data_IF_861736622190
#
_entry.id   IF_861736622190
#
_cell.length_a   1.000
_cell.length_b   1.000
_cell.length_c   1.000
_cell.angle_alpha   90.00
_cell.angle_beta   90.00
_cell.angle_gamma   90.00
#
_symmetry.space_group_name_H-M   'P 1'
#
loop_
_entity.id
_entity.type
_entity.pdbx_description
1 polymer ?
#
# COMPACT_ATOMS: atom_id res chain seq x y z
N UNK A 1 -57.37 -57.72 -30.08
CA UNK A 1 -57.69 -56.37 -29.23
C UNK A 1 -57.24 -56.75 -28.54
N UNK A 2 -55.88 -55.76 -28.52
CA UNK A 2 -54.86 -55.60 -27.84
C UNK A 2 -55.11 -53.99 -27.17
N UNK A 3 -55.71 -53.80 -25.69
CA UNK A 3 -56.14 -52.36 -25.03
C UNK A 3 -54.63 -51.51 -25.06
N UNK A 4 -54.95 -50.82 -26.09
CA UNK A 4 -52.84 -49.37 -25.50
C UNK A 4 -53.25 -48.48 -24.56
N UNK A 5 -53.94 -48.58 -23.95
CA UNK A 5 -54.28 -47.67 -22.35
C UNK A 5 -52.88 -47.74 -21.68
N UNK A 6 -52.33 -48.59 -21.30
CA UNK A 6 -51.42 -48.87 -20.42
C UNK A 6 -50.22 -48.27 -21.00
N UNK A 7 -49.80 -48.21 -22.18
CA UNK A 7 -48.72 -47.53 -22.58
C UNK A 7 -48.11 -46.03 -22.62
N UNK A 8 -49.55 -45.54 -22.44
CA UNK A 8 -49.77 -44.04 -22.69
C UNK A 8 -49.20 -43.39 -21.64
N UNK A 9 -50.09 -43.67 -20.25
CA UNK A 9 -49.29 -43.72 -18.62
C UNK A 9 -48.09 -43.76 -18.37
N UNK A 10 -47.21 -44.76 -18.62
CA UNK A 10 -45.71 -44.71 -18.67
C UNK A 10 -44.77 -44.09 -19.13
N UNK A 11 -45.32 -43.26 -20.66
CA UNK A 11 -44.30 -41.93 -21.31
C UNK A 11 -44.21 -40.96 -20.33
N UNK A 12 -45.80 -40.82 -19.78
CA UNK A 12 -45.99 -39.22 -18.96
C UNK A 12 -44.89 -39.45 -17.94
N UNK A 13 -45.30 -40.46 -17.45
CA UNK A 13 -44.42 -40.38 -15.89
C UNK A 13 -42.74 -40.16 -16.00
N UNK A 14 -42.24 -40.93 -17.37
CA UNK A 14 -40.75 -41.05 -17.73
C UNK A 14 -40.34 -38.89 -18.12
N UNK A 15 -41.53 -38.48 -18.85
CA UNK A 15 -41.33 -37.06 -18.86
C UNK A 15 -41.47 -36.22 -18.04
N UNK A 16 -41.82 -36.75 -16.76
CA UNK A 16 -42.07 -35.94 -15.62
C UNK A 16 -41.05 -35.87 -14.94
N UNK A 17 -40.56 -37.48 -14.78
CA UNK A 17 -39.05 -37.60 -14.01
C UNK A 17 -37.89 -36.74 -14.94
N UNK A 18 -37.66 -36.84 -15.89
CA UNK A 18 -36.63 -35.83 -16.59
C UNK A 18 -36.31 -34.70 -16.89
N UNK A 19 -37.80 -33.92 -16.20
CA UNK A 19 -37.85 -32.58 -15.90
C UNK A 19 -37.76 -32.30 -14.51
N UNK A 20 -37.54 -32.82 -13.62
CA UNK A 20 -37.00 -32.96 -12.13
C UNK A 20 -35.19 -32.67 -11.84
N UNK A 21 -34.82 -33.12 -13.24
CA UNK A 21 -32.91 -33.29 -12.68
C UNK A 21 -32.41 -32.11 -13.33
N UNK A 22 -33.35 -30.40 -13.66
CA UNK A 22 -32.34 -29.82 -14.17
C UNK A 22 -33.16 -28.71 -13.66
N UNK A 23 -33.26 -28.57 -11.90
CA UNK A 23 -32.64 -27.36 -11.35
C UNK A 23 -31.43 -26.96 -11.14
N UNK A 24 -30.63 -26.66 -12.38
CA UNK A 24 -29.07 -26.39 -12.03
C UNK A 24 -29.55 -24.69 -11.31
N UNK A 25 -30.07 -24.74 -9.79
CA UNK A 25 -29.47 -23.70 -9.61
C UNK A 25 -28.28 -23.12 -9.58
N UNK A 26 -27.93 -22.36 -10.78
CA UNK A 26 -26.62 -21.55 -11.08
C UNK A 26 -26.92 -19.96 -9.66
N UNK A 27 -26.50 -20.66 -8.47
CA UNK A 27 -26.28 -19.73 -7.45
C UNK A 27 -25.38 -18.95 -8.26
N UNK A 28 -25.38 -17.72 -8.75
CA UNK A 28 -25.01 -16.33 -8.92
C UNK A 28 -23.79 -16.03 -7.38
N UNK A 29 -22.94 -16.77 -7.91
CA UNK A 29 -21.85 -16.11 -6.78
C UNK A 29 -21.56 -14.79 -6.81
N UNK A 30 -21.92 -13.97 -5.69
CA UNK A 30 -21.55 -12.68 -5.78
C UNK A 30 -20.38 -12.43 -6.12
N UNK A 31 -20.31 -11.80 -7.04
CA UNK A 31 -18.62 -11.61 -7.24
C UNK A 31 -18.39 -9.91 -6.54
N UNK A 32 -17.63 -10.48 -5.22
CA UNK A 32 -17.67 -9.35 -4.25
C UNK A 32 -16.54 -8.72 -5.07
N UNK A 33 -16.94 -7.43 -6.01
CA UNK A 33 -16.11 -6.23 -6.62
C UNK A 33 -15.83 -5.34 -5.42
N UNK A 34 -14.59 -5.66 -5.23
CA UNK A 34 -13.28 -4.80 -4.27
C UNK A 34 -13.34 -2.99 -4.95
N UNK A 35 -14.17 -2.59 -3.45
CA UNK A 35 -14.35 -0.94 -3.75
C UNK A 35 -12.97 0.13 -4.22
N UNK A 36 -12.76 0.65 -5.39
CA UNK A 36 -11.69 1.65 -5.06
C UNK A 36 -11.77 2.78 -4.43
N UNK A 37 -10.95 2.97 -3.17
CA UNK A 37 -10.88 4.55 -2.56
C UNK A 37 -10.02 5.53 -2.68
N UNK A 38 -8.90 5.28 -4.46
CA UNK A 38 -8.51 6.16 -4.93
C UNK A 38 -7.82 5.70 -6.34
N UNK A 39 -8.02 6.68 -7.21
CA UNK A 39 -6.95 6.46 -8.64
C UNK A 39 -5.96 7.42 -8.82
N UNK A 40 -4.68 6.48 -8.71
CA UNK A 40 -3.46 7.38 -8.98
C UNK A 40 -2.61 7.07 -10.10
N UNK A 41 -3.16 8.30 -11.06
CA UNK A 41 -2.26 7.95 -12.31
C UNK A 41 -3.07 6.65 -13.33
N UNK A 42 -2.38 5.50 -13.30
CA UNK A 42 -3.20 4.37 -13.43
C UNK A 42 -3.12 2.94 -12.60
N UNK A 43 -3.06 2.94 -11.61
CA UNK A 43 -2.89 2.32 -10.66
C UNK A 43 -4.06 2.73 -9.76
N UNK A 44 -4.97 1.79 -9.28
CA UNK A 44 -6.40 1.80 -7.89
C UNK A 44 -5.57 1.64 -6.98
N UNK A 45 -5.76 2.17 -5.64
CA UNK A 45 -5.85 1.42 -4.63
C UNK A 45 -7.03 1.18 -3.65
N UNK A 46 -7.38 -0.07 -3.69
CA UNK A 46 -8.33 -0.52 -3.09
C UNK A 46 -8.79 -0.75 -1.87
N UNK A 47 -10.38 -0.95 -1.49
CA UNK A 47 -11.13 -0.80 -0.02
C UNK A 47 -10.39 -1.72 0.49
N UNK A 48 -10.16 -3.16 -0.07
CA UNK A 48 -8.97 -4.08 0.48
C UNK A 48 -7.49 -3.84 1.45
N UNK A 49 -6.48 -3.37 -0.16
CA UNK A 49 -5.34 -2.71 0.42
C UNK A 49 -5.51 -1.89 1.56
N UNK A 50 -6.22 -0.99 1.02
CA UNK A 50 -6.64 0.09 2.42
C UNK A 50 -6.45 -0.60 3.82
N UNK A 51 -7.50 -1.34 3.87
CA UNK A 51 -8.05 -2.05 5.27
C UNK A 51 -6.59 -3.06 5.62
N UNK A 52 -6.04 -3.63 4.78
CA UNK A 52 -4.70 -4.08 5.08
C UNK A 52 -3.52 -3.07 5.24
N UNK A 53 -3.87 -1.89 4.78
CA UNK A 53 -2.50 -1.06 5.37
C UNK A 53 -3.39 -0.28 6.96
N UNK A 54 -4.27 -0.10 7.31
CA UNK A 54 -4.84 0.42 8.42
C UNK A 54 -4.56 -0.34 9.72
N UNK A 55 -4.52 -1.88 9.21
CA UNK A 55 -3.99 -3.25 10.46
C UNK A 55 -2.58 -2.83 10.35
N UNK A 56 -2.13 -2.73 9.55
CA UNK A 56 -0.37 -2.83 9.32
C UNK A 56 -0.16 -1.85 10.36
N UNK A 57 -0.41 -0.33 10.14
CA UNK A 57 -0.33 0.83 11.11
C UNK A 57 -0.54 0.77 12.75
N UNK A 58 -2.03 0.44 12.53
CA UNK A 58 -2.26 -0.38 13.90
C UNK A 58 -1.71 -1.18 14.76
N UNK A 59 -0.78 -2.07 14.09
CA UNK A 59 0.17 -3.12 14.84
C UNK A 59 1.27 -3.01 15.30
N UNK A 60 1.98 -1.89 14.40
CA UNK A 60 3.12 -1.44 14.64
C UNK A 60 3.03 -0.26 15.69
N UNK A 61 2.06 0.53 15.68
CA UNK A 61 1.64 1.51 16.69
C UNK A 61 1.40 1.06 17.91
N UNK A 62 0.62 -0.62 18.36
CA UNK A 62 0.16 -0.90 19.10
C UNK A 62 -0.94 -0.42 19.84
N UNK A 63 -1.45 0.47 18.76
CA UNK A 63 -3.20 0.73 18.39
C UNK A 63 -4.77 -0.25 18.24
N UNK A 64 -5.49 0.23 18.00
CA UNK A 64 -6.85 -0.36 17.21
C UNK A 64 -6.76 0.58 15.92
N UNK A 65 -7.38 -0.56 14.89
CA UNK A 65 -7.45 0.17 13.85
C UNK A 65 -8.56 1.33 13.40
N UNK A 66 -9.30 1.19 14.65
CA UNK A 66 -10.12 2.80 14.30
C UNK A 66 -9.53 3.65 14.97
N UNK A 67 -8.33 3.75 15.61
CA UNK A 67 -7.42 4.72 16.23
C UNK A 67 -6.59 5.79 15.05
N UNK A 68 -6.56 4.70 13.95
CA UNK A 68 -5.63 5.02 13.15
C UNK A 68 -6.24 5.96 12.30
N UNK A 69 -5.38 7.25 12.17
CA UNK A 69 -6.05 8.33 11.05
C UNK A 69 -5.84 7.70 9.96
N UNK A 70 -7.11 7.39 9.29
CA UNK A 70 -7.36 6.67 7.75
C UNK A 70 -7.28 7.94 6.43
N UNK A 71 -7.51 9.50 7.04
CA UNK A 71 -7.50 10.23 5.60
C UNK A 71 -5.64 10.80 5.71
N UNK A 72 -4.79 10.92 6.75
CA UNK A 72 -3.65 10.75 6.87
C UNK A 72 -3.04 9.77 6.16
N UNK A 73 -3.39 8.62 6.33
CA UNK A 73 -2.99 6.96 5.86
C UNK A 73 -3.09 7.19 4.37
N UNK A 74 -4.49 7.41 3.91
CA UNK A 74 -4.83 7.49 2.67
C UNK A 74 -3.97 8.41 1.57
N UNK A 75 -3.38 9.36 1.86
CA UNK A 75 -2.50 10.39 1.56
C UNK A 75 -1.20 9.71 1.72
N UNK A 76 -0.67 9.27 2.59
CA UNK A 76 0.29 9.01 2.63
C UNK A 76 0.89 7.39 1.42
N UNK A 77 -0.21 6.52 1.36
CA UNK A 77 -0.64 5.64 0.35
C UNK A 77 -0.89 6.60 -0.89
N UNK A 78 -1.13 7.26 -1.48
CA UNK A 78 -1.54 7.78 -2.16
C UNK A 78 0.10 8.58 -2.82
N UNK A 79 0.78 8.56 -1.52
CA UNK A 79 1.73 9.63 -2.27
C UNK A 79 3.53 8.23 -2.47
N UNK A 80 3.00 7.37 -1.49
CA UNK A 80 3.70 6.22 -1.86
C UNK A 80 3.30 5.01 -3.95
N UNK A 81 2.50 5.97 -4.28
CA UNK A 81 1.66 5.26 -5.12
C UNK A 81 2.41 6.03 -6.04
N UNK A 82 2.53 7.44 -5.56
CA UNK A 82 3.31 7.81 -7.01
C UNK A 82 4.62 7.40 -7.37
N UNK A 83 5.40 7.55 -6.00
CA UNK A 83 6.81 7.30 -6.32
C UNK A 83 6.89 5.95 -6.58
N UNK A 84 6.05 4.73 -6.35
CA UNK A 84 6.12 3.27 -7.13
C UNK A 84 5.91 3.56 -8.22
N UNK A 85 4.95 4.47 -8.84
CA UNK A 85 4.60 4.35 -10.78
C UNK A 85 5.66 5.19 -11.58
N UNK A 86 6.02 6.38 -10.77
CA UNK A 86 7.51 6.82 -11.56
C UNK A 86 8.63 6.10 -11.37
N UNK A 87 9.11 5.28 -10.27
CA UNK A 87 9.96 4.06 -9.97
C UNK A 87 9.78 2.88 -11.91
N UNK A 88 8.58 2.41 -11.38
CA UNK A 88 8.46 1.76 -12.51
C UNK A 88 8.39 2.21 -14.07
N UNK A 89 7.92 3.57 -13.84
CA UNK A 89 8.12 3.93 -15.71
C UNK A 89 9.73 4.20 -15.87
N UNK A 90 10.65 4.96 -14.80
CA UNK A 90 12.15 4.97 -15.42
C UNK A 90 12.89 3.95 -14.96
N UNK A 91 12.81 2.32 -14.72
CA UNK A 91 13.01 1.41 -14.23
C UNK A 91 14.44 1.88 -13.53
N UNK A 92 14.43 2.97 -12.57
CA UNK A 92 15.80 3.17 -11.91
C UNK A 92 15.64 2.44 -10.57
N UNK A 93 14.75 1.91 -10.34
CA UNK A 93 14.27 1.15 -8.95
C UNK A 93 14.37 -0.61 -8.93
N UNK A 94 14.94 -1.45 -8.82
CA UNK A 94 15.06 -2.65 -8.41
C UNK A 94 15.41 -2.80 -6.91
N UNK A 95 14.31 -3.40 -6.26
CA UNK A 95 14.91 -4.39 -5.25
C UNK A 95 16.07 -5.00 -5.10
N UNK A 96 16.77 -5.01 -3.93
CA UNK A 96 18.21 -5.47 -3.37
C UNK A 96 16.89 -6.11 -2.55
N UNK A 97 17.59 -8.32 -3.11
CA UNK A 97 16.81 -9.46 -2.56
C UNK A 97 17.15 -9.56 -1.42
N UNK A 98 17.94 -8.96 -1.19
CA UNK A 98 18.20 -9.45 0.15
C UNK A 98 18.21 -8.61 1.20
N UNK A 99 18.05 -7.05 1.01
CA UNK A 99 16.98 -5.86 1.42
C UNK A 99 15.40 -6.61 1.66
N UNK A 100 15.09 -7.10 0.60
CA UNK A 100 13.38 -7.59 0.29
C UNK A 100 13.35 -8.57 1.89
N UNK A 101 14.05 -9.70 1.85
CA UNK A 101 13.96 -10.22 2.53
C UNK A 101 13.98 -10.03 4.52
N UNK A 102 15.10 -9.45 4.40
CA UNK A 102 14.59 -8.51 5.77
C UNK A 102 13.78 -7.53 6.09
N UNK A 103 13.10 -6.93 4.76
CA UNK A 103 11.97 -6.44 4.80
C UNK A 103 10.72 -6.85 5.09
N UNK A 104 10.56 -8.40 4.46
CA UNK A 104 9.11 -8.93 4.77
C UNK A 104 9.41 -9.72 5.99
N UNK A 105 10.57 -10.06 6.82
CA UNK A 105 10.66 -10.52 8.39
C UNK A 105 10.14 -9.10 9.26
N UNK A 106 10.48 -7.94 8.42
CA UNK A 106 10.32 -6.91 9.69
C UNK A 106 8.50 -6.63 9.37
N UNK A 107 8.06 -6.84 8.54
CA UNK A 107 6.50 -6.35 7.83
C UNK A 107 6.04 -8.11 9.03
N UNK A 108 6.19 -9.38 8.75
CA UNK A 108 6.16 -10.57 9.77
C UNK A 108 6.04 -10.20 10.72
N UNK A 109 6.87 -10.13 11.31
CA UNK A 109 7.10 -9.50 13.04
C UNK A 109 6.24 -8.66 13.01
N UNK A 110 5.95 -7.27 12.81
CA UNK A 110 4.78 -6.46 13.09
C UNK A 110 3.43 -7.12 13.45
N UNK A 111 3.23 -7.80 12.12
CA UNK A 111 1.35 -9.04 12.15
C UNK A 111 1.96 -10.28 13.37
N UNK A 112 3.05 -10.51 14.09
CA UNK A 112 3.10 -10.90 15.08
C UNK A 112 2.10 -10.90 16.02
N UNK A 113 1.90 -9.41 16.58
CA UNK A 113 0.71 -9.14 17.07
C UNK A 113 -0.22 -8.55 16.74
N UNK A 114 -0.93 -9.58 16.25
CA UNK A 114 -2.13 -9.14 15.36
C UNK A 114 -2.96 -8.27 16.03
N UNK A 115 -3.53 -6.85 15.53
CA UNK A 115 -4.57 -6.40 16.32
C UNK A 115 -6.33 -6.51 16.38
N UNK A 116 -7.00 -6.22 17.61
CA UNK A 116 -7.99 -6.74 17.90
C UNK A 116 -9.15 -6.43 16.31
N UNK A 117 -9.84 -7.28 15.06
CA UNK A 117 -10.51 -6.93 14.28
C UNK A 117 -9.60 -6.66 13.11
N UNK A 118 -8.05 -7.21 12.96
CA UNK A 118 -7.56 -7.63 11.87
C UNK A 118 -7.46 -8.91 11.58
N UNK A 119 -8.18 -9.57 11.82
CA UNK A 119 -7.60 -11.38 12.17
C UNK A 119 -7.18 -11.90 10.83
N UNK A 120 -8.05 -11.10 9.77
CA UNK A 120 -8.37 -11.65 8.29
C UNK A 120 -7.35 -11.29 7.39
N UNK A 121 -6.40 -10.12 7.86
CA UNK A 121 -5.20 -9.09 7.40
C UNK A 121 -3.91 -10.09 7.57
N UNK A 122 -4.00 -10.27 9.06
CA UNK A 122 -2.59 -10.85 9.75
C UNK A 122 -2.22 -12.50 9.39
N UNK A 123 -2.28 -12.58 8.75
CA UNK A 123 -2.69 -14.01 8.00
C UNK A 123 -2.20 -14.47 6.21
N UNK A 124 -2.08 -13.26 5.70
CA UNK A 124 -1.99 -13.04 4.50
C UNK A 124 -0.45 -12.57 4.23
N UNK A 125 -0.07 -14.03 3.92
CA UNK A 125 1.65 -13.57 3.58
C UNK A 125 2.11 -13.03 1.98
N UNK A 126 1.08 -12.87 1.67
CA UNK A 126 0.91 -11.88 0.05
C UNK A 126 1.04 -10.57 0.17
N UNK A 127 0.30 -10.01 1.51
CA UNK A 127 0.48 -8.46 1.92
C UNK A 127 1.89 -7.88 2.10
N UNK A 128 2.51 -8.86 3.51
CA UNK A 128 3.76 -9.08 3.86
C UNK A 128 4.63 -8.37 2.76
N UNK A 129 4.23 -9.64 1.72
CA UNK A 129 5.82 -9.05 0.20
C UNK A 129 4.96 -8.08 -0.39
N UNK A 130 4.04 -7.86 -0.69
CA UNK A 130 3.90 -6.72 -1.14
C UNK A 130 4.04 -5.01 -0.65
N UNK A 131 3.86 -5.21 0.44
CA UNK A 131 4.43 -4.11 1.77
C UNK A 131 5.93 -3.98 1.54
N UNK A 132 6.53 -4.97 1.63
CA UNK A 132 7.73 -4.84 1.82
C UNK A 132 8.62 -4.52 0.66
N UNK A 133 8.01 -4.99 -0.55
CA UNK A 133 8.01 -4.52 -1.88
C UNK A 133 8.25 -3.18 -2.20
N UNK A 134 7.22 -2.34 -1.55
CA UNK A 134 6.75 -1.28 -2.00
C UNK A 134 8.06 0.03 -0.90
N UNK A 135 8.39 -0.71 0.56
CA UNK A 135 8.99 -0.23 1.26
C UNK A 135 10.24 0.11 0.96
N UNK A 136 11.07 -1.38 0.02
CA UNK A 136 11.96 -1.10 -0.92
C UNK A 136 12.42 -0.44 -1.87
N UNK A 137 11.00 -0.35 -2.62
CA UNK A 137 10.82 0.36 -3.74
C UNK A 137 10.78 1.90 -3.30
N UNK A 138 10.70 2.08 -2.49
CA UNK A 138 10.32 3.78 -1.86
C UNK A 138 12.22 4.12 -1.17
N UNK A 139 12.53 3.64 -0.45
CA UNK A 139 13.87 3.70 -0.05
C UNK A 139 15.00 3.66 -1.27
N UNK A 140 14.36 3.08 -1.97
CA UNK A 140 15.95 2.45 -3.29
C UNK A 140 15.51 4.06 -3.99
N UNK A 141 14.23 4.42 -4.38
CA UNK A 141 13.98 5.81 -4.87
C UNK A 141 14.76 7.01 -4.18
N UNK A 142 14.68 6.98 -3.11
CA UNK A 142 15.55 8.07 -1.86
C UNK A 142 16.34 8.05 -2.10
N UNK A 143 17.29 6.91 -2.21
CA UNK A 143 18.86 6.37 -2.34
C UNK A 143 19.47 7.39 -3.64
N UNK A 144 18.44 6.63 -4.91
CA UNK A 144 19.42 6.69 -6.19
C UNK A 144 18.83 7.59 -6.75
N UNK A 145 17.32 8.61 -6.64
CA UNK A 145 16.68 9.50 -7.29
C UNK A 145 17.08 11.00 -6.63
N UNK A 146 17.48 10.69 -5.18
CA UNK A 146 17.01 12.25 -4.29
C UNK A 146 18.61 12.24 -3.87
N UNK A 147 19.17 11.04 -2.74
CA UNK A 147 20.65 11.37 -2.02
C UNK A 147 21.62 11.28 -3.50
N UNK A 148 21.82 10.66 -4.31
CA UNK A 148 23.03 10.64 -5.26
C UNK A 148 23.00 11.57 -5.70
N UNK A 149 21.71 12.75 -5.90
CA UNK A 149 21.78 14.34 -6.70
C UNK A 149 21.84 15.73 -5.18
N UNK A 150 22.34 15.13 -3.91
CA UNK A 150 22.59 15.71 -3.06
C UNK A 150 23.43 16.79 -2.89
N UNK A 151 23.99 17.98 -3.22
CA UNK A 151 24.62 18.56 -2.97
C UNK A 151 24.81 19.68 -1.89
N UNK A 152 25.24 19.99 -0.89
CA UNK A 152 25.45 21.42 -0.07
C UNK A 152 26.80 21.74 -0.06
N UNK A 153 26.65 23.14 0.39
CA UNK A 153 28.07 23.78 0.90
C UNK A 153 28.67 24.20 2.25
N UNK A 154 29.67 24.34 2.41
CA UNK A 154 29.76 24.96 3.74
C UNK A 154 28.93 25.84 4.74
N UNK A 155 28.53 26.60 3.50
CA UNK A 155 27.77 27.85 4.01
C UNK A 155 26.25 27.87 4.14
N UNK A 156 26.12 26.17 3.57
CA UNK A 156 24.77 25.77 3.89
C UNK A 156 24.27 25.30 4.98
N UNK A 157 25.48 24.16 5.75
CA UNK A 157 25.54 24.18 7.62
C UNK A 157 25.51 25.09 7.97
N UNK A 158 26.21 26.10 8.06
CA UNK A 158 26.71 27.43 8.67
C UNK A 158 24.74 27.98 8.38
N UNK A 159 24.41 27.78 7.53
CA UNK A 159 23.06 28.76 7.51
C UNK A 159 22.31 27.48 8.73
N UNK A 160 21.86 26.83 8.59
CA UNK A 160 21.08 25.37 8.65
C UNK A 160 21.15 25.66 10.93
N UNK A 161 23.36 25.88 10.92
CA UNK A 161 23.01 25.53 12.40
C UNK A 161 22.47 27.12 12.88
N UNK A 162 22.67 28.22 12.14
CA UNK A 162 22.34 29.26 12.88
C UNK A 162 20.58 28.92 12.46
N UNK A 163 20.34 29.00 11.83
CA UNK A 163 18.78 28.48 11.96
C UNK A 163 17.97 28.15 13.15
N UNK A 164 18.94 26.82 13.53
CA UNK A 164 18.53 26.02 14.54
C UNK A 164 19.35 26.33 15.43
N UNK A 165 20.02 26.72 15.89
CA UNK A 165 21.12 27.45 17.18
C UNK A 165 20.85 26.92 18.51
N UNK A 166 19.89 26.72 18.63
CA UNK A 166 19.17 25.92 19.72
C UNK A 166 19.31 24.28 20.20
N UNK A 167 19.13 24.12 18.93
CA UNK A 167 19.16 22.67 19.27
C UNK A 167 20.77 22.20 18.79
N UNK A 168 21.84 22.70 19.09
CA UNK A 168 23.23 22.33 18.99
C UNK A 168 23.86 23.32 20.47
N UNK A 169 24.22 22.51 21.40
CA UNK A 169 25.29 23.44 22.90
C UNK A 169 26.27 23.81 22.22
N UNK A 170 27.22 22.75 21.27
CA UNK A 170 28.35 23.70 21.04
C UNK A 170 28.37 24.58 19.83
N UNK A 171 29.61 25.16 19.46
CA UNK A 171 30.13 25.83 18.36
C UNK A 171 29.99 25.33 17.41
N UNK A 172 30.05 25.74 16.00
CA UNK A 172 30.02 25.05 14.33
C UNK A 172 31.05 24.28 14.40
N UNK A 173 31.89 24.37 14.69
CA UNK A 173 33.18 23.30 14.48
C UNK A 173 33.09 22.13 15.12
N UNK A 174 32.73 22.73 16.62
CA UNK A 174 32.26 21.16 17.43
C UNK A 174 31.42 20.35 16.82
N UNK A 175 30.15 20.82 16.26
CA UNK A 175 29.17 20.06 15.97
C UNK A 175 28.91 19.72 14.50
N UNK A 176 29.75 20.34 14.08
CA UNK A 176 29.83 20.09 12.55
C UNK A 176 29.47 18.85 11.99
N UNK A 177 29.89 17.37 12.54
CA UNK A 177 29.73 16.22 11.92
C UNK A 177 27.96 16.12 12.70
N UNK A 178 27.66 16.49 12.76
CA UNK A 178 26.11 16.45 13.84
C UNK A 178 25.32 17.33 13.00
N UNK A 179 25.50 18.03 12.72
CA UNK A 179 24.69 19.45 11.61
C UNK A 179 25.09 19.34 10.42
N UNK A 180 26.35 18.27 9.54
CA UNK A 180 26.21 17.59 8.72
C UNK A 180 25.08 16.81 8.44
N UNK A 181 24.84 15.46 9.62
CA UNK A 181 23.81 14.46 9.41
C UNK A 181 22.64 15.40 8.92
N UNK A 182 22.24 16.04 10.06
CA UNK A 182 21.41 16.28 10.80
C UNK A 182 20.19 17.03 9.30
N UNK A 183 21.47 18.07 8.85
CA UNK A 183 21.17 18.52 7.03
C UNK A 183 20.95 18.20 6.36
N UNK A 184 22.19 16.80 6.17
CA UNK A 184 21.53 15.44 4.97
C UNK A 184 20.36 14.99 5.02
N UNK A 185 19.91 14.46 6.39
CA UNK A 185 18.35 14.11 6.76
C UNK A 185 17.18 15.57 6.12
N UNK A 186 17.31 16.59 6.23
CA UNK A 186 16.33 17.64 6.16
C UNK A 186 16.62 17.55 4.68
N UNK A 187 17.45 17.66 4.24
CA UNK A 187 17.73 17.80 2.70
C UNK A 187 17.19 17.09 2.09
N UNK A 188 17.50 15.84 2.45
CA UNK A 188 16.50 14.32 1.83
C UNK A 188 15.38 14.50 1.69
N UNK A 189 14.35 14.91 2.76
CA UNK A 189 13.42 15.12 3.26
C UNK A 189 12.70 16.27 2.18
N UNK A 190 13.21 17.30 2.42
CA UNK A 190 13.43 18.59 1.53
C UNK A 190 12.63 18.55 -0.14
N UNK A 191 14.21 17.66 -0.90
CA UNK A 191 14.03 17.11 -2.14
C UNK A 191 13.08 16.14 -2.62
N UNK A 192 13.22 15.09 -1.26
CA UNK A 192 12.07 14.57 -1.49
C UNK A 192 10.37 14.83 -1.46
N UNK A 193 10.12 16.07 -0.95
CA UNK A 193 9.09 16.99 -1.19
C UNK A 193 8.26 17.57 -2.35
N UNK A 194 9.65 18.10 -2.40
CA UNK A 194 9.47 18.84 -4.01
C UNK A 194 9.08 17.87 -5.33
N UNK A 195 9.95 16.85 -4.89
CA UNK A 195 9.40 15.43 -6.00
C UNK A 195 8.28 15.03 -5.91
N UNK A 196 7.19 14.83 -4.77
CA UNK A 196 5.95 14.35 -4.50
C UNK A 196 5.28 15.11 -5.01
N UNK A 197 5.85 16.87 -5.00
CA UNK A 197 4.64 17.90 -5.43
C UNK A 197 4.83 18.12 -7.28
N UNK A 198 5.70 17.57 -7.54
CA UNK A 198 6.05 17.38 -9.02
C UNK A 198 5.61 16.45 -9.53
N UNK A 199 5.15 15.03 -9.07
CA UNK A 199 4.25 13.96 -8.97
C UNK A 199 2.71 14.41 -8.95
N UNK A 200 2.60 14.89 -8.04
CA UNK A 200 1.49 14.81 -7.95
C UNK A 200 0.74 16.00 -8.98
N UNK A 201 1.43 17.06 -9.60
CA UNK A 201 1.15 17.89 -10.74
C UNK A 201 0.97 17.12 -11.57
N UNK A 202 1.79 16.48 -11.79
CA UNK A 202 1.74 15.56 -13.30
C UNK A 202 0.87 14.23 -13.26
N UNK A 203 0.56 13.74 -12.18
CA UNK A 203 -0.24 12.40 -12.27
C UNK A 203 -1.46 12.84 -11.89
N UNK A 204 -3.00 12.57 -12.43
CA UNK A 204 -4.65 12.16 -12.12
C UNK A 204 -4.66 11.59 -11.19
N UNK A 205 -4.92 11.97 -10.05
CA UNK A 205 -5.11 11.71 -8.60
C UNK A 205 -6.92 11.79 -8.85
N UNK A 206 -7.60 11.33 -8.23
CA UNK A 206 -9.07 10.72 -7.92
C UNK A 206 -9.55 10.07 -6.78
N UNK A 207 -9.56 10.73 -5.54
CA UNK A 207 -10.24 9.95 -4.39
C UNK A 207 -11.37 9.83 -4.26
N UNK A 208 -11.92 8.67 -4.05
CA UNK A 208 -13.14 8.50 -4.40
C UNK A 208 -14.03 7.85 -3.24
N UNK A 209 -13.42 8.01 -2.10
CA UNK A 209 -14.20 8.22 -0.34
C UNK A 209 -15.96 9.38 -0.64
N UNK A 210 -16.65 7.98 -0.60
CA UNK A 210 -17.33 8.53 0.09
C UNK A 210 -17.65 8.21 1.23
N UNK A 211 -18.32 9.71 1.76
CA UNK A 211 -18.47 10.27 3.28
C UNK A 211 -19.39 8.53 3.60
N UNK A 212 -18.80 8.01 4.75
CA UNK A 212 -19.61 7.97 5.60
C UNK A 212 -20.25 8.22 7.11
#
# INVERSE_FOLDING_TARGET
MGRPERTAFFVILAIIFLSGALEIRARAEFVLIDRTVALVGNRAILESDFEKRVCYEAAKEGITPDAVDREKLLRKMVDETLVVEEAARTGLVEPNEERLKESIARVEDVFSRCPDGCEKVCGDGGFATALALREETLRSFVEKRIRVFLTYSEQDLKDFYRIRKNDYPGTYEEERNRIKRDYEEFAVTREFRKELERLRKRTKIVITEGKR
#
